data_IF_885992658242
#
_entry.id   IF_885992658242
#
_cell.length_a   1.000
_cell.length_b   1.000
_cell.length_c   1.000
_cell.angle_alpha   90.00
_cell.angle_beta   90.00
_cell.angle_gamma   90.00
#
_symmetry.space_group_name_H-M   'P 1'
#
loop_
_entity.id
_entity.type
_entity.pdbx_description
1 polymer ?
#
# COMPACT_ATOMS: atom_id res chain seq x y z
N UNK A 1 34.22 -55.88 -28.57
CA UNK A 1 34.54 -54.61 -29.42
C UNK A 1 33.21 -54.03 -28.48
N UNK A 2 33.28 -53.19 -27.15
CA UNK A 2 32.99 -52.16 -26.30
C UNK A 2 32.64 -50.59 -26.98
N UNK A 3 31.23 -50.60 -26.88
CA UNK A 3 30.80 -49.13 -27.74
C UNK A 3 30.88 -49.01 -26.60
N UNK A 4 31.92 -47.34 -26.41
CA UNK A 4 31.55 -46.21 -25.40
C UNK A 4 30.76 -45.02 -26.20
N UNK A 5 29.23 -45.21 -24.88
CA UNK A 5 28.66 -44.21 -25.20
C UNK A 5 28.99 -43.05 -24.50
N UNK A 6 29.07 -42.01 -25.31
CA UNK A 6 29.26 -40.62 -24.99
C UNK A 6 28.08 -39.68 -24.32
N UNK A 7 27.63 -39.66 -23.10
CA UNK A 7 27.23 -38.92 -22.84
C UNK A 7 27.06 -37.44 -22.62
N UNK A 8 27.03 -36.49 -23.47
CA UNK A 8 26.92 -35.51 -23.36
C UNK A 8 25.87 -34.59 -22.66
N UNK A 9 26.22 -34.22 -21.77
CA UNK A 9 25.61 -33.43 -20.23
C UNK A 9 25.51 -32.07 -20.90
N UNK A 10 24.51 -31.59 -20.99
CA UNK A 10 24.16 -30.23 -21.17
C UNK A 10 24.29 -29.52 -19.94
N UNK A 11 25.27 -28.62 -19.37
CA UNK A 11 24.75 -27.67 -18.64
C UNK A 11 24.18 -26.39 -19.20
N UNK A 12 23.00 -26.27 -18.67
CA UNK A 12 21.87 -25.35 -18.65
C UNK A 12 22.79 -24.15 -17.62
N UNK A 13 23.41 -23.40 -18.04
CA UNK A 13 23.83 -21.84 -17.29
C UNK A 13 22.68 -21.49 -17.15
N UNK A 14 22.63 -20.57 -15.46
CA UNK A 14 20.71 -20.45 -15.76
C UNK A 14 21.55 -19.10 -16.47
N UNK A 15 20.34 -17.86 -17.11
CA UNK A 15 20.47 -17.11 -17.42
C UNK A 15 19.88 -16.53 -16.26
N UNK A 16 21.06 -15.28 -15.79
CA UNK A 16 20.92 -14.51 -14.73
C UNK A 16 19.90 -13.36 -15.56
N UNK A 17 19.03 -13.17 -15.37
CA UNK A 17 17.51 -12.00 -15.61
C UNK A 17 18.34 -10.27 -15.30
N UNK A 18 19.19 -10.13 -16.13
CA UNK A 18 19.89 -8.87 -16.38
C UNK A 18 18.40 -7.44 -15.61
N UNK A 19 19.05 -6.61 -15.03
CA UNK A 19 17.85 -5.53 -14.09
C UNK A 19 17.86 -4.79 -15.28
N UNK A 20 17.01 -4.00 -16.04
CA UNK A 20 16.88 -3.05 -16.68
C UNK A 20 15.91 -2.11 -16.56
N UNK A 21 15.96 -0.90 -16.86
CA UNK A 21 15.29 0.29 -16.62
C UNK A 21 14.44 0.45 -18.28
N UNK A 22 12.93 0.44 -18.06
CA UNK A 22 11.88 -0.05 -19.18
C UNK A 22 11.53 1.26 -19.65
N UNK A 23 11.88 1.45 -21.08
CA UNK A 23 11.42 2.52 -21.95
C UNK A 23 10.60 3.54 -21.47
N UNK A 24 10.68 4.89 -22.02
CA UNK A 24 10.02 5.57 -21.35
C UNK A 24 8.27 6.00 -21.95
N UNK A 25 7.97 5.02 -22.86
CA UNK A 25 6.98 4.75 -23.59
C UNK A 25 6.43 3.84 -23.00
N UNK A 26 7.41 2.87 -21.89
CA UNK A 26 6.11 1.62 -21.38
C UNK A 26 5.16 2.44 -19.56
N UNK A 27 5.81 3.21 -19.59
CA UNK A 27 5.82 4.72 -18.06
C UNK A 27 4.78 4.95 -18.49
N UNK A 28 4.84 5.59 -19.85
CA UNK A 28 3.72 6.63 -20.25
C UNK A 28 2.42 5.84 -20.39
N UNK A 29 2.67 4.75 -21.02
CA UNK A 29 1.75 3.51 -21.43
C UNK A 29 0.66 3.07 -20.29
N UNK A 30 1.13 2.96 -19.23
CA UNK A 30 1.10 2.55 -17.77
C UNK A 30 0.18 3.71 -17.46
N UNK A 31 0.37 5.11 -17.13
CA UNK A 31 0.29 6.30 -16.44
C UNK A 31 -1.14 5.89 -17.68
N UNK A 32 -0.99 6.10 -18.78
CA UNK A 32 -2.14 6.14 -19.65
C UNK A 32 -3.87 5.47 -19.68
N UNK A 33 -2.46 4.06 -19.23
CA UNK A 33 -3.79 3.25 -18.92
C UNK A 33 -4.72 3.33 -17.53
N UNK A 34 -3.46 3.54 -16.55
CA UNK A 34 -4.41 4.12 -15.14
C UNK A 34 -5.10 5.45 -15.35
N UNK A 35 -5.31 6.41 -15.82
CA UNK A 35 -6.05 7.53 -16.25
C UNK A 35 -7.34 6.83 -16.93
N UNK A 36 -7.41 6.36 -17.99
CA UNK A 36 -8.19 5.26 -18.72
C UNK A 36 -8.88 4.54 -18.19
N UNK A 37 -8.70 3.80 -17.13
CA UNK A 37 -8.98 2.86 -16.49
C UNK A 37 -9.38 1.47 -17.10
N UNK A 38 -8.21 1.31 -17.58
CA UNK A 38 -7.75 -0.13 -18.83
C UNK A 38 -6.89 -0.54 -18.17
N UNK A 39 -6.52 -1.65 -18.34
CA UNK A 39 -5.36 -2.81 -18.06
C UNK A 39 -4.34 -2.46 -19.07
N UNK A 40 -3.29 -2.43 -18.24
CA UNK A 40 -1.62 -2.15 -19.03
C UNK A 40 -0.94 -3.37 -19.03
N UNK A 41 0.07 -3.15 -19.83
CA UNK A 41 0.38 -4.64 -20.24
C UNK A 41 1.99 -4.68 -19.92
N UNK A 42 2.43 -3.85 -18.28
CA UNK A 42 3.38 -3.84 -17.32
C UNK A 42 4.38 -3.09 -18.33
N UNK A 43 5.71 -3.76 -17.47
CA UNK A 43 6.90 -2.35 -17.86
C UNK A 43 7.50 -3.03 -19.46
N UNK A 44 7.34 -4.20 -19.63
CA UNK A 44 8.40 -5.42 -20.10
C UNK A 44 9.70 -5.60 -19.96
N UNK A 45 10.43 -5.59 -18.95
CA UNK A 45 11.35 -5.98 -18.08
C UNK A 45 11.63 -5.88 -16.59
N UNK A 46 12.46 -6.90 -16.32
CA UNK A 46 12.43 -7.12 -15.03
C UNK A 46 13.34 -6.33 -14.33
N UNK A 47 13.22 -5.35 -13.37
CA UNK A 47 13.63 -4.48 -12.79
C UNK A 47 13.62 -4.93 -11.17
N UNK A 48 15.61 -4.31 -10.46
CA UNK A 48 15.45 -3.99 -9.42
C UNK A 48 14.68 -3.15 -8.54
N UNK A 49 14.67 -3.44 -7.11
CA UNK A 49 14.00 -2.33 -6.40
C UNK A 49 14.30 -0.82 -6.57
N UNK A 50 16.18 -0.47 -6.70
CA UNK A 50 16.44 0.75 -6.75
C UNK A 50 15.72 0.76 -8.73
N UNK A 51 16.18 0.41 -9.22
CA UNK A 51 15.13 0.79 -11.24
C UNK A 51 14.01 1.43 -10.60
N UNK A 52 13.08 -0.09 -9.94
CA UNK A 52 11.48 0.53 -9.84
C UNK A 52 11.50 1.99 -8.41
N UNK A 53 12.20 2.20 -8.04
CA UNK A 53 12.02 3.88 -7.18
C UNK A 53 12.01 4.50 -8.34
N UNK A 54 12.81 4.32 -9.00
CA UNK A 54 13.61 5.27 -10.29
C UNK A 54 11.78 5.52 -11.24
N UNK A 55 11.58 4.20 -11.52
CA UNK A 55 10.72 4.43 -12.32
C UNK A 55 9.20 4.99 -11.49
N UNK A 56 8.65 4.52 -10.50
CA UNK A 56 8.06 4.91 -9.86
C UNK A 56 7.66 6.49 -9.60
N UNK A 57 9.29 7.57 -9.11
CA UNK A 57 9.24 8.76 -9.47
C UNK A 57 9.12 9.36 -10.46
N UNK A 58 9.04 8.66 -11.96
CA UNK A 58 8.79 9.06 -13.38
C UNK A 58 7.10 8.83 -13.82
N UNK A 59 6.58 7.41 -12.95
CA UNK A 59 5.42 7.15 -13.15
C UNK A 59 4.57 8.40 -12.23
N UNK A 60 4.79 8.54 -10.96
CA UNK A 60 4.03 9.58 -9.89
C UNK A 60 4.37 10.76 -10.58
N UNK A 61 5.38 11.61 -11.26
CA UNK A 61 5.03 12.78 -11.96
C UNK A 61 4.11 12.76 -13.27
N UNK A 62 3.75 11.69 -13.53
CA UNK A 62 3.07 11.62 -14.83
C UNK A 62 1.67 11.57 -14.35
N UNK A 63 1.33 10.75 -12.97
CA UNK A 63 0.03 11.14 -12.69
C UNK A 63 -0.51 12.13 -11.65
N UNK A 64 0.44 12.73 -11.15
CA UNK A 64 0.67 13.74 -10.26
C UNK A 64 -0.46 15.46 -11.03
N UNK A 65 -0.36 15.85 -12.27
CA UNK A 65 -0.71 16.77 -12.82
C UNK A 65 -2.19 16.53 -12.52
N UNK A 66 -2.87 15.03 -12.26
CA UNK A 66 -4.35 15.02 -12.41
C UNK A 66 -4.44 15.25 -10.73
N UNK A 67 -3.83 15.03 -9.85
CA UNK A 67 -4.16 14.39 -8.57
C UNK A 67 -3.64 15.22 -7.19
N UNK A 68 -3.34 16.45 -7.85
CA UNK A 68 -2.45 17.28 -6.90
C UNK A 68 -1.61 17.31 -6.56
N UNK A 69 -1.21 17.88 -5.23
CA UNK A 69 -0.21 18.05 -4.16
C UNK A 69 0.12 16.50 -3.48
N UNK A 70 1.38 16.69 -3.13
CA UNK A 70 1.57 15.24 -2.32
C UNK A 70 0.78 15.15 -1.11
N UNK A 71 0.50 14.81 -0.54
CA UNK A 71 -0.25 14.92 0.99
C UNK A 71 -0.24 13.32 2.00
N UNK A 72 0.69 12.26 1.36
CA UNK A 72 1.74 11.84 2.06
C UNK A 72 1.62 10.14 1.76
N UNK A 73 2.21 9.25 2.03
CA UNK A 73 2.56 8.07 1.94
C UNK A 73 2.14 6.95 2.39
N UNK A 74 2.11 5.69 1.54
CA UNK A 74 1.56 4.43 1.96
C UNK A 74 2.67 3.19 1.79
N UNK A 75 2.51 2.07 2.58
CA UNK A 75 3.42 0.87 2.96
C UNK A 75 2.41 -0.03 2.07
N UNK A 76 2.88 -0.60 1.38
CA UNK A 76 2.84 -1.86 0.81
C UNK A 76 3.79 -2.98 1.57
N UNK A 77 3.08 -4.48 1.22
CA UNK A 77 4.09 -5.70 1.93
C UNK A 77 3.87 -5.62 3.25
N UNK A 78 3.16 -5.30 3.71
CA UNK A 78 3.60 -5.18 5.78
C UNK A 78 3.32 -6.10 6.11
N UNK A 79 2.76 -7.34 5.57
CA UNK A 79 2.33 -8.54 5.94
C UNK A 79 2.88 -9.41 5.34
N UNK A 80 3.94 -10.76 6.22
CA UNK A 80 4.25 -11.51 5.38
C UNK A 80 3.71 -12.55 4.62
N UNK A 81 2.64 -12.85 4.55
CA UNK A 81 1.58 -13.38 3.38
C UNK A 81 1.21 -12.34 2.09
N UNK A 82 1.22 -11.25 2.21
CA UNK A 82 1.42 -10.68 1.51
C UNK A 82 2.25 -10.19 0.64
N UNK A 83 3.80 -10.25 1.23
CA UNK A 83 5.36 -10.45 0.72
C UNK A 83 5.61 -11.74 -0.27
N UNK A 84 5.03 -12.65 0.59
CA UNK A 84 5.41 -14.12 -0.50
C UNK A 84 4.57 -14.27 -1.54
N UNK A 85 3.25 -13.51 -1.75
CA UNK A 85 2.37 -13.25 -2.73
C UNK A 85 3.19 -12.29 -4.28
N UNK A 86 3.64 -11.77 -3.08
CA UNK A 86 4.71 -10.54 -4.54
C UNK A 86 5.71 -10.82 -4.50
N UNK A 87 6.69 -11.67 -4.55
CA UNK A 87 7.98 -12.37 -4.03
C UNK A 87 9.34 -11.19 -3.58
N UNK A 88 8.79 -10.41 -2.94
CA UNK A 88 9.60 -9.59 -2.25
C UNK A 88 9.29 -9.31 -0.56
N UNK A 89 10.18 -9.29 0.26
CA UNK A 89 10.26 -10.29 1.54
C UNK A 89 10.36 -8.71 2.41
N UNK A 90 10.43 -7.66 2.04
CA UNK A 90 10.27 -6.38 2.79
C UNK A 90 8.67 -5.52 2.60
N UNK A 91 8.77 -4.21 3.11
CA UNK A 91 8.13 -3.54 2.40
C UNK A 91 7.88 -2.14 1.72
N UNK A 92 7.29 -2.21 1.05
CA UNK A 92 7.69 -1.06 -0.29
C UNK A 92 6.03 0.15 -0.19
N UNK A 93 7.04 1.15 -0.61
CA UNK A 93 6.30 2.37 -0.14
C UNK A 93 5.73 3.45 -1.58
N UNK A 94 4.75 4.07 -1.43
CA UNK A 94 3.95 4.80 -2.62
C UNK A 94 3.44 5.47 -1.98
N UNK A 95 3.37 6.79 -3.16
CA UNK A 95 2.92 8.02 -2.62
C UNK A 95 1.56 8.34 -2.96
N UNK A 96 0.88 9.10 -1.97
CA UNK A 96 -0.25 9.59 -1.55
C UNK A 96 -0.34 11.58 -2.29
N UNK A 97 -1.68 11.29 -2.97
CA UNK A 97 -1.80 12.94 -3.47
C UNK A 97 -3.02 13.10 -3.20
N UNK A 98 -3.28 14.40 -2.95
CA UNK A 98 -4.68 15.04 -2.26
C UNK A 98 -5.45 14.38 -3.09
N UNK A 99 -6.32 14.42 -4.22
CA UNK A 99 -7.16 14.00 -4.97
C UNK A 99 -7.40 12.27 -5.03
N UNK A 100 -7.06 11.35 -4.07
CA UNK A 100 -7.06 10.13 -4.26
C UNK A 100 -7.69 10.09 -2.32
N UNK A 101 -7.60 11.15 -1.56
CA UNK A 101 -8.05 11.22 -0.24
C UNK A 101 -9.56 11.73 -0.49
N UNK A 102 -10.45 10.56 -0.07
CA UNK A 102 -12.46 10.95 -0.20
C UNK A 102 -12.45 11.15 1.43
N UNK A 103 -12.91 11.78 2.40
CA UNK A 103 -13.63 11.87 3.14
C UNK A 103 -14.66 10.64 3.14
N UNK A 104 -14.79 10.01 4.74
CA UNK A 104 -16.06 9.40 4.68
C UNK A 104 -17.40 9.69 5.35
N UNK A 105 -18.30 8.84 5.10
CA UNK A 105 -18.58 8.17 4.09
C UNK A 105 -18.44 8.29 2.84
N UNK A 106 -18.15 7.44 2.06
CA UNK A 106 -17.51 8.24 0.68
C UNK A 106 -18.69 7.07 -0.52
N UNK A 107 -19.07 7.40 -1.70
CA UNK A 107 -19.81 6.73 -2.60
C UNK A 107 -18.74 7.01 -3.88
N UNK A 108 -18.11 5.73 -4.42
CA UNK A 108 -17.48 5.27 -5.24
C UNK A 108 -17.62 4.53 -6.36
N UNK A 109 -17.59 5.05 -7.63
CA UNK A 109 -17.81 3.78 -8.98
C UNK A 109 -17.17 2.59 -8.90
N UNK A 110 -17.83 1.82 -8.51
CA UNK A 110 -17.28 -0.06 -8.48
C UNK A 110 -16.13 0.00 -9.61
N UNK A 111 -16.16 0.25 -10.62
CA UNK A 111 -15.25 0.92 -11.76
C UNK A 111 -13.87 2.01 -11.67
N UNK A 112 -13.64 2.70 -10.67
CA UNK A 112 -12.91 3.11 -10.36
C UNK A 112 -11.42 2.90 -10.65
N UNK A 113 -11.09 2.24 -10.89
CA UNK A 113 -9.79 1.53 -11.90
C UNK A 113 -10.22 0.94 -12.74
N UNK A 114 -8.94 -0.01 -13.07
CA UNK A 114 -8.43 -1.12 -14.05
C UNK A 114 -9.32 -2.29 -13.47
N UNK A 115 -8.22 -2.84 -12.68
CA UNK A 115 -8.74 -3.80 -11.76
C UNK A 115 -8.51 -3.55 -10.40
N UNK A 116 -10.14 -2.42 -10.10
CA UNK A 116 -10.10 -1.93 -8.32
C UNK A 116 -10.46 -2.80 -7.56
N UNK A 117 -9.72 -3.03 -6.15
CA UNK A 117 -10.02 -3.41 -5.24
C UNK A 117 -10.17 -2.90 -3.73
N UNK A 118 -10.71 -3.28 -2.59
CA UNK A 118 -10.61 -2.38 -1.64
C UNK A 118 -9.87 -3.58 -0.26
N UNK A 119 -9.36 -2.49 0.54
CA UNK A 119 -9.17 -3.10 2.07
C UNK A 119 -8.97 -2.61 3.24
N UNK A 120 -9.15 -2.83 4.14
CA UNK A 120 -9.37 -2.14 5.81
C UNK A 120 -7.69 -1.99 5.64
N UNK A 121 -7.41 -0.62 5.94
CA UNK A 121 -5.97 -0.17 6.12
C UNK A 121 -6.33 1.04 7.33
N UNK A 122 -5.21 1.76 8.01
CA UNK A 122 -5.37 2.60 8.86
C UNK A 122 -4.67 3.90 8.31
N UNK A 123 -4.66 5.03 8.87
CA UNK A 123 -3.59 6.13 8.40
C UNK A 123 -3.60 7.00 10.13
N UNK A 124 -1.83 7.18 10.01
CA UNK A 124 -1.54 7.98 10.82
C UNK A 124 -1.73 9.31 10.13
N UNK A 125 -1.53 10.39 11.15
CA UNK A 125 -1.30 11.90 10.72
C UNK A 125 -0.11 12.21 11.62
N UNK A 126 1.18 13.07 10.77
CA UNK A 126 1.90 13.50 11.57
C UNK A 126 1.54 14.69 12.14
N UNK A 127 1.94 15.15 13.20
CA UNK A 127 1.57 15.75 14.09
C UNK A 127 3.12 16.54 13.98
N UNK A 128 4.05 15.97 14.35
CA UNK A 128 5.86 16.89 14.12
C UNK A 128 6.71 15.96 13.33
N UNK A 129 6.58 16.71 12.31
CA UNK A 129 7.49 15.49 11.35
C UNK A 129 8.64 15.55 12.21
N UNK A 130 9.67 16.30 12.33
CA UNK A 130 10.83 16.51 13.10
C UNK A 130 11.25 15.33 14.12
N UNK A 131 9.99 15.59 15.17
CA UNK A 131 10.00 14.46 16.15
C UNK A 131 10.00 12.44 14.85
N UNK A 132 8.96 12.77 14.29
CA UNK A 132 8.52 11.55 13.39
C UNK A 132 9.47 10.81 12.49
N UNK A 133 10.48 12.08 12.00
CA UNK A 133 11.64 11.39 10.94
C UNK A 133 12.81 11.28 12.60
N UNK A 134 12.83 11.54 13.44
CA UNK A 134 13.89 11.24 14.70
C UNK A 134 13.42 9.87 15.61
N UNK A 135 12.13 9.59 15.58
CA UNK A 135 11.55 8.58 16.30
C UNK A 135 12.48 7.29 15.93
N UNK A 136 13.01 6.50 16.95
CA UNK A 136 13.54 4.93 17.07
C UNK A 136 12.34 3.82 17.95
N UNK A 137 11.34 4.26 18.06
CA UNK A 137 10.43 3.43 18.81
C UNK A 137 8.60 3.71 17.97
N UNK A 138 8.04 2.63 19.01
CA UNK A 138 6.34 3.03 18.65
C UNK A 138 6.35 4.03 19.38
N UNK A 139 6.76 4.04 20.54
CA UNK A 139 6.31 5.09 21.60
C UNK A 139 6.72 6.39 20.87
N UNK A 140 8.13 6.75 20.65
CA UNK A 140 8.28 8.24 19.90
C UNK A 140 7.23 8.21 18.44
N UNK A 141 7.36 7.79 17.83
CA UNK A 141 6.30 7.26 16.61
C UNK A 141 4.42 7.83 16.94
N UNK A 142 4.14 7.01 18.04
CA UNK A 142 3.28 7.79 18.41
C UNK A 142 2.80 9.34 19.19
N UNK A 143 4.25 9.69 20.11
CA UNK A 143 4.17 10.80 20.03
C UNK A 143 5.00 11.96 19.30
N UNK A 144 4.85 11.67 17.95
CA UNK A 144 5.05 12.47 16.93
C UNK A 144 4.04 12.63 15.84
N UNK A 145 2.82 11.52 16.36
CA UNK A 145 1.48 11.37 15.44
C UNK A 145 0.95 12.96 16.30
N UNK A 146 -0.13 13.18 15.14
CA UNK A 146 -1.60 14.03 15.59
C UNK A 146 -3.02 13.53 16.15
N UNK A 147 -3.21 12.50 15.10
CA UNK A 147 -3.96 11.54 15.36
C UNK A 147 -3.76 10.26 14.32
N UNK A 148 -5.01 9.07 14.74
CA UNK A 148 -4.76 7.68 14.01
C UNK A 148 -6.07 7.76 13.20
N UNK A 149 -6.28 7.29 12.33
CA UNK A 149 -7.88 7.39 11.04
C UNK A 149 -7.63 6.22 11.01
N UNK A 150 -9.17 5.58 10.73
CA UNK A 150 -10.02 4.67 10.13
C UNK A 150 -9.76 4.95 8.40
N UNK A 151 -9.14 3.94 7.83
CA UNK A 151 -9.16 3.95 6.32
C UNK A 151 -9.34 2.50 5.63
N UNK A 152 -9.85 3.31 4.50
CA UNK A 152 -10.39 2.20 3.87
C UNK A 152 -9.86 2.30 2.19
N UNK A 153 -8.13 1.45 2.21
CA UNK A 153 -7.84 1.81 1.06
C UNK A 153 -8.29 1.18 -0.11
N UNK A 154 -8.69 2.12 -1.47
CA UNK A 154 -9.30 1.51 -2.84
C UNK A 154 -8.53 1.27 -3.65
N UNK A 155 -7.08 0.49 -3.76
CA UNK A 155 -6.11 0.49 -4.66
C UNK A 155 -6.98 -0.24 -6.08
N UNK A 156 -5.85 0.21 -7.01
CA UNK A 156 -5.82 -0.45 -9.03
C UNK A 156 -4.84 -1.17 -9.01
N UNK A 157 -5.04 -2.52 -9.08
CA UNK A 157 -3.75 -3.67 -9.83
C UNK A 157 -3.90 -3.27 -11.33
N UNK A 158 -3.34 -1.87 -11.49
CA UNK A 158 -3.55 -1.56 -12.89
C UNK A 158 -3.04 -2.50 -14.23
N UNK A 159 -2.16 -3.46 -13.91
CA UNK A 159 -1.91 -4.17 -15.16
C UNK A 159 -3.13 -5.50 -15.54
N UNK A 160 -3.00 -5.52 -16.54
CA UNK A 160 -3.76 -7.25 -17.30
C UNK A 160 -3.39 -8.54 -16.23
N UNK A 161 -4.10 -9.23 -16.04
CA UNK A 161 -4.27 -10.00 -14.78
C UNK A 161 -3.10 -11.01 -15.31
N UNK A 162 -2.96 -11.54 -16.74
CA UNK A 162 -1.49 -12.19 -17.13
C UNK A 162 -0.71 -11.63 -16.70
N UNK A 163 -0.43 -10.48 -16.61
CA UNK A 163 1.08 -10.26 -16.12
C UNK A 163 1.39 -10.28 -14.53
N UNK A 164 2.18 -11.04 -14.51
CA UNK A 164 3.25 -11.28 -12.86
C UNK A 164 3.44 -9.88 -12.41
N UNK A 165 2.62 -9.70 -11.33
CA UNK A 165 3.23 -8.45 -10.66
C UNK A 165 4.05 -8.98 -9.09
N UNK A 166 5.34 -8.27 -9.53
CA UNK A 166 6.35 -8.93 -8.43
C UNK A 166 6.62 -7.40 -7.62
N UNK A 167 7.19 -7.48 -6.62
CA UNK A 167 7.99 -6.22 -5.45
C UNK A 167 8.01 -5.20 -6.29
N UNK A 168 8.88 -5.38 -7.12
CA UNK A 168 9.61 -3.80 -7.81
C UNK A 168 8.39 -3.37 -9.27
N UNK A 169 8.01 -4.39 -9.61
CA UNK A 169 6.51 -3.70 -10.63
C UNK A 169 5.29 -3.11 -9.77
N UNK A 170 5.18 -3.67 -8.63
CA UNK A 170 4.13 -3.19 -7.60
C UNK A 170 4.20 -2.20 -7.44
N UNK A 171 5.76 -1.74 -6.69
CA UNK A 171 6.47 -0.72 -6.63
C UNK A 171 6.65 0.66 -7.23
N UNK A 172 7.45 0.18 -8.40
CA UNK A 172 7.43 1.09 -9.67
C UNK A 172 5.53 1.38 -9.89
N UNK A 173 4.99 1.05 -10.21
CA UNK A 173 3.14 1.34 -10.23
C UNK A 173 2.86 2.18 -8.74
N UNK A 174 3.42 2.51 -8.12
CA UNK A 174 2.86 3.46 -6.64
C UNK A 174 2.19 2.87 -5.48
N UNK A 175 2.67 1.53 -5.97
CA UNK A 175 2.20 0.58 -5.15
C UNK A 175 0.94 0.21 -4.94
N UNK A 176 -0.18 0.39 -6.40
CA UNK A 176 -1.20 0.57 -6.50
C UNK A 176 -2.25 1.52 -6.20
N UNK A 177 -1.55 2.64 -5.26
CA UNK A 177 -2.49 3.67 -4.91
C UNK A 177 -3.16 4.16 -6.15
N UNK A 178 -4.50 4.85 -5.54
CA UNK A 178 -5.57 5.05 -6.20
C UNK A 178 -6.79 6.03 -5.53
N UNK A 179 -7.49 5.52 -4.79
CA UNK A 179 -8.20 6.22 -4.04
C UNK A 179 -7.87 6.12 -2.91
N UNK A 180 -8.53 6.52 -1.38
CA UNK A 180 -9.00 5.52 0.19
C UNK A 180 -9.81 7.08 0.47
N UNK A 181 -10.85 5.98 1.43
CA UNK A 181 -11.75 6.86 2.05
C UNK A 181 -11.31 7.02 3.55
N UNK A 182 -11.12 7.79 4.32
CA UNK A 182 -10.18 8.29 5.35
C UNK A 182 -11.49 8.51 6.59
N UNK A 183 -12.11 8.17 7.24
CA UNK A 183 -12.37 7.94 8.34
C UNK A 183 -11.97 9.20 9.50
N UNK A 184 -13.28 9.28 10.51
CA UNK A 184 -13.10 10.06 11.99
C UNK A 184 -11.74 9.93 12.42
N UNK A 185 -11.50 10.85 13.04
CA UNK A 185 -9.83 11.03 13.60
C UNK A 185 -10.07 10.33 15.09
N UNK A 186 -9.00 9.98 15.68
CA UNK A 186 -8.93 9.34 17.24
C UNK A 186 -7.50 9.91 17.50
N UNK A 187 -7.79 10.81 18.54
CA UNK A 187 -6.88 10.89 19.19
C UNK A 187 -6.53 9.78 20.69
N UNK A 188 -4.99 9.18 20.57
CA UNK A 188 -4.32 8.63 21.24
C UNK A 188 -3.41 9.06 22.16
N UNK A 189 -3.43 8.74 23.62
CA UNK A 189 -2.54 9.53 24.54
C UNK A 189 -1.07 8.87 23.92
N UNK A 190 -0.01 9.80 23.92
CA UNK A 190 1.28 8.68 23.63
C UNK A 190 2.23 8.13 25.20
N UNK A 191 1.71 7.35 25.07
CA UNK A 191 1.62 6.35 26.36
C UNK A 191 1.86 4.66 25.53
N UNK A 192 2.67 4.15 26.48
CA UNK A 192 2.83 2.56 25.93
C UNK A 192 1.70 1.74 25.94
N UNK A 193 0.59 1.97 26.74
CA UNK A 193 -0.72 1.45 27.04
C UNK A 193 -1.55 1.68 25.52
N UNK A 194 -1.25 2.95 24.66
CA UNK A 194 -1.42 3.33 23.26
C UNK A 194 -0.66 2.43 22.73
N UNK A 195 0.17 2.04 23.05
CA UNK A 195 1.30 1.24 21.81
C UNK A 195 0.54 0.46 21.64
N UNK A 196 0.21 -0.43 22.88
CA UNK A 196 -0.20 -1.91 23.23
C UNK A 196 -1.56 -2.31 22.54
N UNK A 197 -2.55 -0.97 22.61
CA UNK A 197 -3.91 -0.91 22.23
C UNK A 197 -3.66 -1.29 20.58
N UNK A 198 -2.60 -0.42 20.53
CA UNK A 198 -2.20 -0.39 18.48
C UNK A 198 -1.98 -2.06 17.81
N UNK A 199 -1.36 -2.62 18.86
CA UNK A 199 -0.89 -3.82 18.47
C UNK A 199 -2.26 -4.60 18.96
N UNK A 200 -2.79 -4.68 19.80
CA UNK A 200 -3.66 -5.61 19.98
C UNK A 200 -5.36 -5.38 19.31
N UNK A 201 -5.32 -4.41 18.44
CA UNK A 201 -6.47 -3.83 17.86
C UNK A 201 -7.31 -4.72 17.39
N UNK A 202 -8.24 -5.03 16.74
CA UNK A 202 -9.44 -5.81 15.95
C UNK A 202 -9.62 -4.91 14.55
N UNK A 203 -9.71 -5.75 13.99
CA UNK A 203 -10.21 -4.25 12.65
C UNK A 203 -10.79 -5.88 11.77
N UNK A 204 -12.49 -5.47 11.32
CA UNK A 204 -13.26 -6.33 10.70
C UNK A 204 -13.82 -5.52 9.30
N UNK A 205 -13.58 -6.21 8.37
CA UNK A 205 -14.50 -5.46 6.96
C UNK A 205 -15.91 -6.68 7.01
N UNK A 206 -17.33 -5.69 7.51
CA UNK A 206 -17.78 -5.56 7.11
C UNK A 206 -19.44 -5.37 5.33
N UNK A 207 -19.97 -6.47 5.04
CA UNK A 207 -20.66 -6.05 4.36
C UNK A 207 -22.44 -5.68 4.32
N UNK A 208 -22.63 -4.66 3.57
CA UNK A 208 -24.07 -4.37 3.44
C UNK A 208 -24.83 -5.41 4.53
N UNK A 209 -24.96 -6.80 4.46
CA UNK A 209 -25.59 -7.90 5.02
C UNK A 209 -25.31 -8.18 6.78
N UNK A 210 -24.09 -7.25 6.75
CA UNK A 210 -23.65 -7.40 8.00
C UNK A 210 -22.60 -8.78 8.57
N UNK A 211 -22.57 -9.36 6.94
CA UNK A 211 -21.79 -10.66 6.94
C UNK A 211 -20.02 -9.84 7.59
N UNK A 212 -19.45 -10.64 8.26
CA UNK A 212 -18.27 -10.40 8.00
C UNK A 212 -17.09 -10.99 6.85
N UNK A 213 -16.29 -10.33 5.91
CA UNK A 213 -15.84 -11.05 5.01
C UNK A 213 -14.44 -10.52 5.12
N UNK A 214 -13.63 -10.53 5.90
CA UNK A 214 -12.53 -10.30 6.16
C UNK A 214 -12.12 -9.23 7.32
N UNK A 215 -10.75 -9.25 7.95
CA UNK A 215 -10.25 -8.41 8.72
C UNK A 215 -9.02 -8.71 9.43
N UNK A 216 -8.22 -8.25 10.51
CA UNK A 216 -6.89 -8.94 10.97
C UNK A 216 -6.72 -8.15 12.42
N UNK A 217 -5.67 -8.47 12.95
CA UNK A 217 -5.53 -7.53 14.16
C UNK A 217 -4.46 -6.32 13.61
N UNK A 218 -3.88 -5.67 14.59
CA UNK A 218 -2.85 -4.50 14.76
C UNK A 218 -1.28 -5.17 14.34
N UNK A 219 -0.84 -6.11 15.33
CA UNK A 219 0.09 -7.17 15.06
C UNK A 219 0.00 -7.70 13.63
N UNK A 220 -0.42 -7.74 13.34
CA UNK A 220 -0.28 -8.47 11.59
C UNK A 220 0.64 -7.27 10.94
N UNK A 221 0.64 -5.91 11.02
CA UNK A 221 1.06 -4.88 10.67
C UNK A 221 2.37 -5.09 11.44
N UNK A 222 3.76 -5.48 10.70
CA UNK A 222 4.80 -5.30 11.34
C UNK A 222 4.82 -5.37 12.65
N UNK A 223 3.80 -6.44 13.37
CA UNK A 223 4.12 -6.54 15.16
C UNK A 223 3.59 -5.23 15.66
N UNK A 224 2.98 -4.11 15.01
CA UNK A 224 2.81 -2.99 15.13
C UNK A 224 2.88 -1.90 14.39
N UNK A 225 1.33 -1.75 14.37
CA UNK A 225 1.12 -0.42 12.99
C UNK A 225 1.94 0.55 13.39
N UNK A 226 2.60 1.25 13.92
CA UNK A 226 3.71 1.99 14.61
C UNK A 226 4.92 2.01 14.18
N UNK A 227 5.36 0.72 13.57
CA UNK A 227 6.68 0.33 12.78
C UNK A 227 6.35 0.25 11.24
N UNK A 228 5.48 0.83 11.10
CA UNK A 228 5.35 1.33 9.65
C UNK A 228 6.00 2.85 9.74
N UNK A 229 5.30 3.31 10.45
CA UNK A 229 5.70 4.83 10.78
C UNK A 229 7.42 5.00 10.52
N UNK A 230 7.78 4.49 12.25
CA UNK A 230 9.29 4.17 11.65
C UNK A 230 9.99 3.59 10.31
N UNK A 231 9.64 2.76 9.54
CA UNK A 231 9.74 2.35 8.22
C UNK A 231 9.77 3.37 7.39
N UNK A 232 8.95 4.18 7.34
CA UNK A 232 8.14 5.18 6.19
C UNK A 232 9.14 6.15 6.28
N UNK A 233 9.54 6.81 7.68
CA UNK A 233 10.51 7.94 8.29
C UNK A 233 12.05 7.39 7.27
N UNK A 234 12.22 6.14 7.87
CA UNK A 234 14.02 5.24 7.43
C UNK A 234 13.75 5.20 6.10
N UNK A 235 12.66 4.76 5.46
CA UNK A 235 12.38 4.39 3.68
C UNK A 235 12.79 6.48 2.98
N UNK A 236 12.26 7.42 3.49
CA UNK A 236 11.79 8.70 2.80
C UNK A 236 13.78 9.18 3.48
N UNK A 237 14.26 8.95 4.54
CA UNK A 237 15.82 9.71 4.51
C UNK A 237 16.68 8.92 3.65
N UNK A 238 16.31 7.54 3.15
CA UNK A 238 17.17 6.96 2.19
C UNK A 238 17.23 7.17 0.90
N UNK A 239 16.22 8.03 0.30
CA UNK A 239 15.78 9.23 -0.67
C UNK A 239 16.44 10.70 -0.06
N UNK A 240 16.56 11.11 0.51
CA UNK A 240 17.17 12.40 0.65
C UNK A 240 15.41 13.35 0.64
N UNK A 241 14.32 12.35 1.46
CA UNK A 241 12.89 13.16 1.74
C UNK A 241 13.00 13.15 2.77
N UNK A 242 11.76 14.21 3.36
CA UNK A 242 11.21 14.39 4.95
C UNK A 242 9.70 14.18 4.57
N UNK A 243 9.53 13.92 5.78
CA UNK A 243 7.74 13.70 6.32
C UNK A 243 7.88 15.19 6.31
N UNK A 244 6.47 15.84 6.22
CA UNK A 244 5.52 17.37 6.44
C UNK A 244 4.68 16.74 7.92
N UNK A 245 4.73 17.90 8.43
CA UNK A 245 3.18 18.22 9.54
C UNK A 245 1.98 18.40 8.61
N UNK A 246 1.26 17.15 9.05
CA UNK A 246 -0.14 16.96 8.09
C UNK A 246 0.19 15.91 7.29
N UNK A 247 1.16 15.42 6.85
CA UNK A 247 1.37 13.92 6.00
C UNK A 247 0.53 13.19 6.31
N UNK A 248 -0.06 11.96 5.83
CA UNK A 248 -0.86 10.89 5.80
C UNK A 248 0.05 9.78 5.42
N UNK A 249 -0.19 8.98 6.52
CA UNK A 249 0.91 7.53 6.29
C UNK A 249 -0.48 6.29 6.55
N UNK A 250 -0.39 5.99 5.46
CA UNK A 250 -1.21 4.41 5.34
C UNK A 250 -0.56 3.56 5.63
N UNK A 251 -0.71 2.75 6.90
CA UNK A 251 0.16 1.74 7.53
C UNK A 251 -0.14 0.34 6.62
N UNK A 252 -0.82 0.28 6.20
CA UNK A 252 -0.68 -1.19 5.35
C UNK A 252 -2.13 -2.32 6.16
N UNK A 253 -2.39 -2.90 4.83
CA UNK A 253 -3.50 -3.73 5.45
C UNK A 253 -3.79 -4.67 6.56
N UNK A 254 -4.99 -4.84 6.98
CA UNK A 254 -5.55 -5.90 7.92
C UNK A 254 -6.21 -6.83 7.38
N UNK A 255 -6.56 -6.74 6.05
CA UNK A 255 -7.68 -7.73 5.33
C UNK A 255 -6.88 -7.95 4.14
N UNK A 256 -7.59 -9.03 3.23
CA UNK A 256 -7.28 -9.43 1.72
C UNK A 256 -7.61 -8.15 0.78
N UNK A 257 -7.24 -8.24 -0.36
CA UNK A 257 -7.45 -7.42 -1.42
C UNK A 257 -8.93 -8.47 -1.85
N UNK A 258 -10.26 -7.24 -1.91
CA UNK A 258 -11.23 -7.57 -2.26
C UNK A 258 -11.69 -6.90 -2.79
N UNK A 259 -12.20 -8.14 -3.93
CA UNK A 259 -13.20 -7.05 -5.37
C UNK A 259 -14.53 -6.23 -4.98
N UNK A 260 -14.39 -4.77 -5.55
CA UNK A 260 -15.84 -4.02 -5.47
C UNK A 260 -16.95 -4.46 -6.10
N UNK A 261 -18.12 -4.67 -5.41
CA UNK A 261 -19.40 -4.82 -6.18
C UNK A 261 -20.11 -3.70 -5.95
N UNK A 262 -20.98 -3.36 -7.39
CA UNK A 262 -21.59 -2.40 -7.93
C UNK A 262 -22.97 -2.49 -6.95
N UNK A 263 -23.35 -1.69 -6.10
CA UNK A 263 -24.94 -2.03 -5.36
C UNK A 263 -24.02 -2.13 -3.87
N UNK A 264 -22.94 -2.62 -3.43
CA UNK A 264 -22.54 -2.87 -2.32
C UNK A 264 -21.90 -1.85 -1.35
N UNK A 265 -21.95 -2.02 -0.17
CA UNK A 265 -21.36 -1.22 1.10
C UNK A 265 -20.83 -1.87 1.75
N UNK A 266 -19.81 -1.50 1.91
CA UNK A 266 -18.83 -1.92 2.91
C UNK A 266 -18.21 -1.28 4.17
N UNK A 267 -18.14 -1.42 5.39
CA UNK A 267 -17.84 -0.97 6.45
C UNK A 267 -16.77 -1.42 7.16
N UNK A 268 -15.96 -0.72 7.55
CA UNK A 268 -14.59 -1.49 8.13
C UNK A 268 -14.86 -0.63 9.89
N UNK A 269 -14.58 -1.66 10.72
CA UNK A 269 -14.84 -1.16 12.55
C UNK A 269 -13.31 -1.78 12.89
N UNK A 270 -13.52 -0.74 13.51
CA UNK A 270 -11.91 -1.21 14.16
C UNK A 270 -12.18 -1.14 16.44
N UNK A 271 -12.10 -2.08 16.95
CA UNK A 271 -12.27 -2.38 18.21
C UNK A 271 -11.09 -2.44 19.12
N UNK A 272 -11.23 -1.81 20.02
CA UNK A 272 -9.86 -1.84 21.11
C UNK A 272 -9.21 -0.52 21.19
N UNK A 273 -9.63 0.59 20.31
CA UNK A 273 -8.88 1.81 20.22
C UNK A 273 -9.11 2.88 21.74
N UNK A 274 -10.93 2.84 21.57
CA UNK A 274 -12.07 3.36 22.33
C UNK A 274 -12.78 2.47 22.86
N UNK A 275 -13.32 3.42 23.67
CA UNK A 275 -14.45 2.48 24.62
C UNK A 275 -15.19 2.56 23.35
N UNK A 276 -15.94 2.70 22.31
CA UNK A 276 -16.48 2.65 21.28
C UNK A 276 -16.48 2.24 19.97
N UNK A 277 -16.20 1.35 19.48
CA UNK A 277 -15.61 0.70 18.16
C UNK A 277 -15.89 2.28 16.56
N UNK A 278 -14.77 2.45 16.41
CA UNK A 278 -14.98 3.64 15.41
C UNK A 278 -14.66 3.12 13.94
N UNK A 279 -15.72 3.02 12.82
CA UNK A 279 -16.43 2.85 11.71
C UNK A 279 -16.14 4.12 10.57
N UNK A 280 -15.51 3.31 9.03
CA UNK A 280 -15.39 3.84 7.84
C UNK A 280 -16.17 3.37 6.86
N UNK A 281 -16.96 4.00 5.82
CA UNK A 281 -17.71 3.07 5.53
C UNK A 281 -17.77 3.63 3.63
N UNK A 282 -17.37 2.92 2.55
CA UNK A 282 -17.62 2.93 1.25
C UNK A 282 -19.34 2.48 0.89
N UNK A 283 -19.41 3.25 -0.16
CA UNK A 283 -20.62 2.11 -1.25
C UNK A 283 -19.96 2.27 -2.51
N UNK A 284 -20.55 1.64 -2.98
CA UNK A 284 -20.02 1.09 -4.74
C UNK A 284 -20.91 1.32 -5.68
N UNK A 285 -20.89 2.30 -6.25
CA UNK A 285 -21.98 2.29 -7.60
C UNK A 285 -21.94 1.80 -8.78
#
# INVERSE_FOLDING_TARGET
MRRMSLVVVFLLAPVLAVAEMPPDENIKAIAASWRAKKPAKGFGVTMSMSEAAVVQTRYTALISKDLGDVVGYKAGLTNPSVQKRFGYDKPIRGTLFAKMILPGPARVPASFGSRPVYEADMVAVVGDAAKAMAAKSPLEALQALKEIRPFIELPDMVFDPQVIMDGPSLMAANVGARLGVLGDPVSLPGTVESVEKLAALKVVVIDQTGTVVGGGKGADILNNPLNVVLWIAESLKTEGKTLKNGDLLSLGSFSALLPPKRGSAITVRYTGLTPVPVEVTVTFE
#
